data_IF_935488932984
#
_entry.id   IF_935488932984
#
_cell.length_a   1.000
_cell.length_b   1.000
_cell.length_c   1.000
_cell.angle_alpha   90.00
_cell.angle_beta   90.00
_cell.angle_gamma   90.00
#
_symmetry.space_group_name_H-M   'P 1'
#
loop_
_entity.id
_entity.type
_entity.pdbx_description
1 polymer ?
#
# COMPACT_ATOMS: atom_id res chain seq x y z
N UNK A 1 7.79 -7.69 -28.80
CA UNK A 1 8.62 -7.61 -27.94
C UNK A 1 8.28 -6.44 -26.94
N UNK A 2 7.60 -6.54 -26.13
CA UNK A 2 8.13 -5.30 -24.91
C UNK A 2 8.60 -5.38 -24.04
N UNK A 3 9.91 -5.15 -23.47
CA UNK A 3 10.83 -4.87 -22.53
C UNK A 3 10.07 -4.95 -21.43
N UNK A 4 9.90 -6.26 -20.56
CA UNK A 4 9.95 -6.43 -19.30
C UNK A 4 10.79 -6.44 -18.63
N UNK A 5 10.81 -4.62 -17.67
CA UNK A 5 11.55 -4.02 -17.06
C UNK A 5 11.37 -5.06 -15.45
N UNK A 6 12.76 -5.99 -15.29
CA UNK A 6 13.39 -6.22 -14.29
C UNK A 6 13.01 -5.25 -13.13
N UNK A 7 12.21 -5.58 -12.20
CA UNK A 7 11.60 -5.01 -10.88
C UNK A 7 13.08 -5.17 -10.42
N UNK A 8 14.11 -4.12 -9.90
CA UNK A 8 15.43 -4.71 -9.61
C UNK A 8 15.32 -3.64 -8.06
N UNK A 9 14.54 -4.58 -7.19
CA UNK A 9 14.24 -4.54 -5.83
C UNK A 9 15.63 -4.35 -4.84
N UNK A 10 16.82 -4.33 -5.42
CA UNK A 10 18.03 -4.51 -4.86
C UNK A 10 18.64 -2.71 -5.28
N UNK A 11 18.01 -1.82 -6.38
CA UNK A 11 18.28 -0.78 -6.54
C UNK A 11 18.36 0.68 -5.03
N UNK A 12 19.31 0.92 -4.60
CA UNK A 12 20.10 1.69 -3.24
C UNK A 12 18.83 2.65 -3.33
N UNK A 13 18.40 3.35 -3.79
CA UNK A 13 17.05 4.38 -4.05
C UNK A 13 16.12 3.18 -3.61
N UNK A 14 15.67 2.60 -4.21
CA UNK A 14 13.90 2.32 -4.07
C UNK A 14 14.52 1.15 -2.39
N UNK A 15 16.01 0.60 -1.93
CA UNK A 15 15.95 0.24 -0.63
C UNK A 15 15.45 0.91 0.65
N UNK A 16 16.53 2.50 0.14
CA UNK A 16 15.89 3.77 0.47
C UNK A 16 14.50 3.95 1.20
N UNK A 17 13.87 4.46 -0.10
CA UNK A 17 12.48 4.15 -0.35
C UNK A 17 11.64 3.46 1.11
N UNK A 18 11.93 1.86 0.48
CA UNK A 18 11.25 0.99 1.26
C UNK A 18 11.54 1.53 3.09
N UNK A 19 12.94 1.38 2.99
CA UNK A 19 12.46 2.05 5.02
C UNK A 19 12.23 2.61 5.14
N UNK A 20 12.02 3.76 4.50
CA UNK A 20 10.96 5.36 4.91
C UNK A 20 9.91 4.81 4.87
N UNK A 21 9.13 4.24 3.85
CA UNK A 21 7.63 3.41 3.78
C UNK A 21 7.56 3.28 5.07
N UNK A 22 8.68 1.89 5.67
CA UNK A 22 8.51 1.07 6.60
C UNK A 22 8.42 2.13 8.22
N UNK A 23 9.30 3.29 7.95
CA UNK A 23 8.98 4.10 8.82
C UNK A 23 7.41 4.97 8.77
N UNK A 24 7.13 4.36 7.97
CA UNK A 24 5.47 4.89 8.12
C UNK A 24 5.77 6.42 7.24
N UNK A 25 6.66 7.22 6.63
CA UNK A 25 6.94 8.65 6.13
C UNK A 25 5.89 8.52 5.05
N UNK A 26 4.95 9.65 4.56
CA UNK A 26 4.38 10.08 3.70
C UNK A 26 4.96 10.39 2.07
N UNK A 27 4.53 10.26 1.38
CA UNK A 27 5.43 10.11 -0.46
C UNK A 27 5.94 11.58 -0.23
N UNK A 28 5.09 12.74 -0.52
CA UNK A 28 5.82 13.80 -0.21
C UNK A 28 7.06 14.26 0.93
N UNK A 29 7.05 13.46 1.95
CA UNK A 29 7.97 13.74 2.92
C UNK A 29 8.99 12.77 2.46
N UNK A 30 8.85 11.56 1.65
CA UNK A 30 10.31 10.61 1.00
C UNK A 30 10.69 11.40 0.13
N UNK A 31 10.50 12.23 -0.70
CA UNK A 31 10.47 12.91 -1.74
C UNK A 31 11.60 13.78 -1.28
N UNK A 32 11.08 14.98 0.06
CA UNK A 32 12.35 15.49 0.51
C UNK A 32 13.17 14.89 1.04
N UNK A 33 12.77 14.26 1.82
CA UNK A 33 14.33 13.27 2.37
C UNK A 33 15.53 12.75 1.72
N UNK A 34 14.86 12.47 0.38
CA UNK A 34 15.69 11.99 -0.45
C UNK A 34 16.64 12.90 -0.78
N UNK A 35 15.80 13.86 -1.40
CA UNK A 35 16.76 15.25 -1.50
C UNK A 35 17.78 16.07 -0.60
N UNK A 36 16.99 16.06 0.45
CA UNK A 36 18.22 16.26 1.77
C UNK A 36 18.73 15.69 2.34
N UNK A 37 18.17 14.45 2.45
CA UNK A 37 19.04 13.27 3.69
C UNK A 37 20.02 12.67 2.96
N UNK A 38 19.64 12.50 1.64
CA UNK A 38 20.45 11.68 0.79
C UNK A 38 20.59 11.85 -0.21
N UNK A 39 20.89 13.26 -1.14
CA UNK A 39 21.34 14.28 -1.75
C UNK A 39 20.89 13.60 -3.46
N UNK A 40 19.39 13.00 -3.46
CA UNK A 40 19.10 12.13 -4.42
C UNK A 40 18.43 13.12 -5.40
N UNK A 41 18.49 14.06 -6.10
CA UNK A 41 17.79 14.59 -7.03
C UNK A 41 17.49 13.70 -8.27
N UNK A 42 16.02 13.65 -8.05
CA UNK A 42 15.00 13.10 -8.80
C UNK A 42 14.04 14.08 -9.44
N UNK A 43 13.63 14.16 -10.71
CA UNK A 43 12.47 14.96 -10.60
C UNK A 43 11.44 14.16 -10.19
N UNK A 44 10.15 14.83 -10.27
CA UNK A 44 8.78 13.94 -9.91
C UNK A 44 8.41 12.39 -10.24
N UNK A 45 8.51 12.82 -11.47
CA UNK A 45 8.41 11.34 -12.47
C UNK A 45 9.40 10.39 -12.09
N UNK A 46 10.27 10.35 -12.09
CA UNK A 46 11.64 9.29 -11.69
C UNK A 46 11.24 9.37 -10.09
N UNK A 47 10.80 10.28 -9.16
CA UNK A 47 10.32 9.64 -8.10
C UNK A 47 9.07 8.63 -7.66
N UNK A 48 8.08 9.04 -8.32
CA UNK A 48 6.79 8.31 -8.54
C UNK A 48 7.33 7.20 -9.07
N UNK A 49 8.30 6.66 -10.07
CA UNK A 49 8.74 5.31 -10.70
C UNK A 49 9.46 4.40 -10.20
N UNK A 50 10.55 5.35 -8.93
CA UNK A 50 11.31 4.26 -7.52
C UNK A 50 10.25 4.01 -6.51
N UNK A 51 9.22 5.11 -5.90
CA UNK A 51 8.23 4.78 -5.25
C UNK A 51 7.37 3.55 -5.20
N UNK A 52 7.20 3.64 -6.44
CA UNK A 52 5.96 2.92 -6.97
C UNK A 52 7.06 1.15 -6.48
N UNK A 53 8.13 0.94 -7.92
CA UNK A 53 9.09 -0.01 -7.71
C UNK A 53 8.82 -0.43 -6.34
N UNK A 54 9.39 0.98 -5.03
CA UNK A 54 10.07 0.29 -3.97
C UNK A 54 8.88 -0.27 -2.90
N UNK A 55 7.41 0.31 -3.42
CA UNK A 55 6.32 -0.29 -2.88
C UNK A 55 5.97 -1.61 -2.73
N UNK A 56 5.81 -1.81 -4.53
CA UNK A 56 5.88 -2.90 -5.12
C UNK A 56 6.30 -3.95 -4.42
N UNK A 57 7.81 -4.00 -4.65
CA UNK A 57 9.05 -5.04 -3.69
C UNK A 57 9.03 -4.84 -2.07
N UNK A 58 8.46 -3.81 -1.36
CA UNK A 58 8.23 -3.93 -0.33
C UNK A 58 6.69 -5.29 0.23
N UNK A 59 5.75 -4.80 -1.03
CA UNK A 59 4.81 -5.41 -0.70
C UNK A 59 4.43 -6.47 -1.60
N UNK A 60 5.38 -7.34 -2.22
CA UNK A 60 5.83 -7.96 -3.30
C UNK A 60 4.62 -8.32 -4.91
N UNK A 61 4.51 -7.13 -5.01
CA UNK A 61 3.34 -6.54 -5.66
C UNK A 61 4.29 -6.73 -7.14
N UNK A 62 4.37 -8.05 -8.01
CA UNK A 62 4.81 -8.35 -9.57
C UNK A 62 5.27 -9.41 -9.66
N UNK A 63 6.15 -10.37 -8.28
CA UNK A 63 6.49 -11.56 -8.56
C UNK A 63 5.62 -12.55 -8.42
N UNK A 64 5.25 -12.46 -9.94
CA UNK A 64 5.21 -14.09 -10.40
C UNK A 64 6.54 -15.19 -10.55
N UNK A 65 6.55 -15.48 -8.89
CA UNK A 65 7.20 -16.98 -8.88
C UNK A 65 6.88 -17.45 -7.49
N UNK A 66 5.89 -18.52 -7.75
CA UNK A 66 5.92 -19.47 -6.44
C UNK A 66 5.85 -18.99 -4.62
N UNK A 67 4.81 -19.11 -4.37
CA UNK A 67 4.81 -19.26 -2.62
C UNK A 67 4.63 -17.33 -2.88
N UNK A 68 3.19 -16.63 -2.20
CA UNK A 68 2.15 -17.17 -1.93
C UNK A 68 0.52 -16.66 -2.29
N UNK A 69 -0.56 -16.86 -2.94
CA UNK A 69 -1.56 -16.41 -2.63
C UNK A 69 -2.22 -16.01 -1.46
N UNK A 70 -1.13 -16.48 -0.31
CA UNK A 70 -1.71 -16.44 0.80
C UNK A 70 -1.44 -14.67 1.21
N UNK A 71 -0.68 -14.12 1.21
CA UNK A 71 -0.33 -12.88 1.65
C UNK A 71 -1.27 -11.39 0.95
N UNK A 72 -2.10 -11.54 0.10
CA UNK A 72 -2.82 -10.63 -0.38
C UNK A 72 -4.46 -11.01 0.17
N UNK A 73 -4.47 -12.60 0.16
CA UNK A 73 -5.39 -13.17 0.80
C UNK A 73 -5.87 -12.56 2.34
N UNK A 74 -4.85 -12.96 2.90
CA UNK A 74 -4.30 -12.37 4.43
C UNK A 74 -4.55 -10.77 4.56
N UNK A 75 -4.27 -10.07 3.58
CA UNK A 75 -4.43 -8.47 3.77
C UNK A 75 -5.82 -8.05 2.87
N UNK A 76 -6.68 -9.09 2.42
CA UNK A 76 -8.37 -8.54 2.17
C UNK A 76 -9.17 -9.28 3.01
N UNK A 77 -8.28 -10.32 3.87
CA UNK A 77 -9.16 -10.60 4.95
C UNK A 77 -8.93 -9.32 6.22
N UNK A 78 -8.15 -8.58 6.50
CA UNK A 78 -7.82 -7.42 7.78
C UNK A 78 -9.68 -6.91 7.36
N UNK A 79 -10.04 -6.22 8.77
CA UNK A 79 -11.49 -5.95 8.67
C UNK A 79 -11.32 -4.35 8.31
N UNK A 80 -10.18 -4.03 8.54
CA UNK A 80 -10.13 -2.52 8.30
C UNK A 80 -10.48 -2.55 6.28
N UNK A 81 -9.71 -3.15 6.22
CA UNK A 81 -9.71 -3.26 4.44
C UNK A 81 -10.83 -3.96 3.91
N UNK A 82 -11.53 -4.83 4.95
CA UNK A 82 -13.02 -5.12 4.56
C UNK A 82 -14.17 -3.97 4.17
N UNK A 83 -14.46 -3.56 6.00
CA UNK A 83 -14.93 -2.16 5.66
C UNK A 83 -14.75 -0.92 4.38
N UNK A 84 -13.69 -0.91 4.33
CA UNK A 84 -13.26 0.33 3.32
C UNK A 84 -13.27 -0.56 1.81
N UNK A 85 -13.57 -1.79 1.24
CA UNK A 85 -14.60 -2.05 0.10
C UNK A 85 -15.74 -2.23 0.26
N UNK A 86 -16.43 -2.29 1.41
CA UNK A 86 -17.85 -2.25 1.54
C UNK A 86 -18.27 -0.60 0.96
N UNK A 87 -17.69 0.20 1.80
CA UNK A 87 -17.96 1.52 1.45
C UNK A 87 -17.56 2.22 0.32
N UNK A 88 -16.60 1.53 -0.34
CA UNK A 88 -15.98 1.82 -2.14
C UNK A 88 -17.39 1.29 -2.80
N UNK A 89 -17.29 0.17 -2.58
CA UNK A 89 -18.99 -0.47 -3.66
C UNK A 89 -20.32 0.41 -3.13
N UNK A 90 -20.40 0.67 -1.72
CA UNK A 90 -21.56 2.22 -1.60
C UNK A 90 -21.53 3.19 -2.15
N UNK A 91 -20.10 3.90 -3.52
CA UNK A 91 -19.86 4.91 -3.51
C UNK A 91 -19.66 6.24 -2.58
N UNK A 92 -19.24 5.77 -1.49
CA UNK A 92 -18.60 6.92 -0.88
C UNK A 92 -17.26 7.41 -1.55
N UNK A 93 -17.53 8.87 -1.01
CA UNK A 93 -15.73 9.61 -1.47
C UNK A 93 -14.84 8.88 -0.40
N UNK A 94 -13.90 9.14 -1.10
CA UNK A 94 -12.41 8.67 -0.36
C UNK A 94 -12.36 9.57 0.73
N UNK A 95 -12.58 11.18 1.09
CA UNK A 95 -12.66 11.64 1.95
C UNK A 95 -13.55 11.07 3.05
N UNK A 96 -14.46 10.76 2.65
CA UNK A 96 -15.60 10.58 4.17
C UNK A 96 -15.36 9.19 4.27
N UNK A 97 -14.67 8.19 3.29
CA UNK A 97 -14.26 6.76 3.74
C UNK A 97 -13.11 6.90 4.76
N UNK A 98 -12.30 7.84 4.69
CA UNK A 98 -11.12 8.11 5.60
C UNK A 98 -11.42 8.50 6.94
N UNK A 99 -12.51 9.41 6.63
CA UNK A 99 -13.30 9.85 8.17
C UNK A 99 -13.57 9.04 9.22
N UNK A 100 -14.65 8.45 8.23
CA UNK A 100 -15.87 7.02 8.73
C UNK A 100 -14.78 5.98 9.45
N UNK A 101 -13.35 5.83 8.84
CA UNK A 101 -12.94 4.58 9.81
C UNK A 101 -11.78 5.28 10.52
N UNK A 102 -10.97 6.33 10.30
CA UNK A 102 -10.53 7.28 11.49
C UNK A 102 -11.27 7.05 12.24
N UNK A 103 -12.26 7.38 12.59
CA UNK A 103 -13.47 7.66 14.11
C UNK A 103 -13.69 6.15 14.43
N UNK A 104 -13.79 5.18 13.53
CA UNK A 104 -14.37 3.98 13.95
C UNK A 104 -12.93 3.01 14.52
N UNK A 105 -11.59 3.50 13.92
CA UNK A 105 -10.13 2.33 14.46
C UNK A 105 -9.41 3.28 15.08
N UNK A 106 -9.65 4.48 15.62
CA UNK A 106 -9.02 5.09 15.63
C UNK A 106 -8.05 4.67 17.74
N UNK A 107 -9.10 3.89 17.97
CA UNK A 107 -8.39 3.07 19.03
C UNK A 107 -8.70 1.95 19.22
N UNK A 108 -8.93 0.74 17.78
CA UNK A 108 -8.95 0.13 17.87
C UNK A 108 -7.88 -1.06 18.75
N UNK A 109 -8.74 -2.24 19.19
CA UNK A 109 -8.29 -3.17 20.16
C UNK A 109 -7.87 -4.40 18.89
N UNK A 110 -6.61 -4.78 18.50
CA UNK A 110 -6.62 -5.93 18.26
C UNK A 110 -7.10 -7.56 18.36
N UNK A 111 -6.40 -8.48 18.26
CA UNK A 111 -7.24 -9.49 18.65
C UNK A 111 -6.60 -9.85 20.37
N UNK A 112 -5.36 -9.91 20.09
CA UNK A 112 -4.93 -9.77 21.56
C UNK A 112 -5.20 -9.35 22.70
N UNK A 113 -6.59 -7.55 22.57
CA UNK A 113 -6.59 -6.57 23.29
C UNK A 113 -5.78 -5.58 23.34
N UNK A 114 -4.57 -5.27 22.62
CA UNK A 114 -4.02 -4.03 22.63
C UNK A 114 -4.63 -2.94 21.72
N UNK A 115 -4.40 -2.15 22.13
CA UNK A 115 -4.77 -0.93 21.48
C UNK A 115 -3.50 -0.32 19.92
N UNK A 116 -3.83 -0.95 18.67
CA UNK A 116 -3.42 -0.26 17.93
C UNK A 116 -3.76 1.04 17.47
N UNK A 117 -3.27 2.12 17.64
CA UNK A 117 -3.43 3.50 17.24
C UNK A 117 -3.52 3.33 15.70
N UNK A 118 -4.64 3.42 14.31
CA UNK A 118 -4.54 4.07 13.18
C UNK A 118 -4.30 4.73 13.00
N UNK A 119 -3.65 5.45 12.10
CA UNK A 119 -3.05 6.68 11.92
C UNK A 119 -4.30 7.00 10.51
N UNK A 120 -3.92 8.30 10.15
CA UNK A 120 -5.25 8.71 8.76
C UNK A 120 -3.93 7.85 7.91
N UNK A 121 -2.65 7.68 7.48
CA UNK A 121 -2.01 7.58 6.88
C UNK A 121 -1.98 5.81 6.20
N UNK A 122 -2.04 5.29 7.36
CA UNK A 122 -2.28 3.51 7.35
C UNK A 122 -3.51 3.42 6.63
N UNK A 123 -4.78 4.29 6.80
CA UNK A 123 -5.76 4.31 6.13
C UNK A 123 -5.70 4.47 4.72
N UNK A 124 -4.90 5.29 4.46
CA UNK A 124 -4.37 5.50 3.00
C UNK A 124 -3.97 3.93 2.34
N UNK A 125 -3.27 3.37 2.71
CA UNK A 125 -2.61 2.42 2.49
C UNK A 125 -3.67 1.30 2.12
N UNK A 126 -4.69 1.25 3.55
CA UNK A 126 -5.56 0.52 3.46
C UNK A 126 -6.99 0.33 2.50
N UNK A 127 -7.01 2.29 1.96
CA UNK A 127 -7.59 2.24 0.92
C UNK A 127 -6.74 1.98 -0.43
N UNK A 128 -5.57 1.65 -0.97
CA UNK A 128 -4.90 1.14 -2.26
C UNK A 128 -5.11 -0.25 -2.01
N UNK A 129 -4.92 -1.01 -0.85
CA UNK A 129 -5.35 -2.33 -0.59
C UNK A 129 -6.32 -2.84 -1.03
N UNK A 130 -7.30 -1.94 -0.71
CA UNK A 130 -9.00 -2.26 -0.64
C UNK A 130 -9.37 -2.22 -2.35
N UNK A 131 -9.03 -1.09 -3.13
CA UNK A 131 -9.01 -1.33 -4.55
C UNK A 131 -8.10 -2.56 -5.17
N UNK A 132 -6.82 -2.89 -4.81
CA UNK A 132 -6.72 -4.19 -4.96
C UNK A 132 -7.27 -5.32 -4.84
N UNK A 133 -8.04 -5.76 -3.42
CA UNK A 133 -8.51 -6.70 -3.15
C UNK A 133 -10.27 -6.61 -3.80
N UNK A 134 -10.58 -5.84 -4.58
CA UNK A 134 -11.68 -5.40 -5.43
C UNK A 134 -11.32 -6.42 -6.80
N UNK A 135 -10.46 -5.27 -7.23
CA UNK A 135 -10.18 -6.34 -8.82
C UNK A 135 -9.46 -7.75 -8.24
N UNK A 136 -8.81 -8.20 -7.42
CA UNK A 136 -8.86 -9.70 -7.08
C UNK A 136 -9.91 -10.53 -7.11
N UNK A 137 -10.90 -10.34 -6.40
CA UNK A 137 -12.11 -11.17 -6.48
C UNK A 137 -13.38 -11.14 -7.74
N UNK A 138 -13.22 -9.73 -9.00
CA UNK A 138 -13.25 -10.57 -10.24
C UNK A 138 -12.59 -10.99 -10.90
N UNK A 139 -11.45 -11.00 -10.68
CA UNK A 139 -10.45 -11.83 -11.69
C UNK A 139 -10.83 -13.45 -11.20
N UNK A 140 -11.13 -14.09 -9.28
CA UNK A 140 -10.95 -14.88 -8.71
C UNK A 140 -12.71 -15.87 -9.72
N UNK A 141 -13.40 -14.90 -9.95
CA UNK A 141 -14.77 -15.16 -10.19
C UNK A 141 -14.84 -15.26 -11.88
N UNK A 142 -14.32 -14.86 -12.49
CA UNK A 142 -14.31 -14.64 -13.98
C UNK A 142 -13.07 -15.86 -14.45
N UNK A 143 -12.85 -16.58 -13.67
CA UNK A 143 -12.01 -17.99 -14.14
C UNK A 143 -12.89 -19.19 -13.55
N UNK A 144 -13.69 -19.33 -13.16
CA UNK A 144 -14.41 -20.31 -12.72
C UNK A 144 -15.64 -20.39 -13.67
#
# INVERSE_FOLDING_TARGET
MIAMSEHNCDNKIIIIIKNLIKKGLGKSCIESTLYFDYNYSLNHEEFLNYYETAFNCLYKIGEKENNEPNDLFLLCENEVVKDIIMMILKNFDKNDIKTKIYKKYLLHKDKNGEYNKITLRDIDNFYEISKKCINYKKYKNANT
#
